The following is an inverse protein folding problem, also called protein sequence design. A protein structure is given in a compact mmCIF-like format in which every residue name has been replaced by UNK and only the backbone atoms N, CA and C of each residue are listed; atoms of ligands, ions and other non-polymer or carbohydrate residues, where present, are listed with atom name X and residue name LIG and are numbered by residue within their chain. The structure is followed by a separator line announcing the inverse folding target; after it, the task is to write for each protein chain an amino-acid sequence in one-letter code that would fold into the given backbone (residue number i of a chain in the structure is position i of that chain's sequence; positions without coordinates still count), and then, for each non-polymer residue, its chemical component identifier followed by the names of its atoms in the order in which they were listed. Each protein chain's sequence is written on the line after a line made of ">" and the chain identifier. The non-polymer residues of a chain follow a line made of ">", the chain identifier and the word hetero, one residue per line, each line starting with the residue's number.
data_IF_222010546550
#
_entry.id   IF_222010546550
#
_cell.length_a   1.000
_cell.length_b   1.000
_cell.length_c   1.000
_cell.angle_alpha   90.00
_cell.angle_beta   90.00
_cell.angle_gamma   90.00
#
_symmetry.space_group_name_H-M   'P 1'
#
loop_
_entity.id
_entity.type
_entity.pdbx_description
1 polymer ?
#
# COMPACT_ATOMS: atom_id res chain seq x y z
N UNK A 1 -18.26 -28.81 22.33
CA UNK A 1 -18.48 -28.69 20.81
C UNK A 1 -17.77 -27.21 20.11
N UNK A 2 -18.57 -26.14 20.73
CA UNK A 2 -18.33 -24.72 19.89
C UNK A 2 -16.85 -24.46 20.28
N UNK A 3 -16.74 -24.78 21.98
CA UNK A 3 -15.17 -24.29 22.30
C UNK A 3 -13.83 -24.83 21.67
N UNK A 4 -14.20 -26.16 20.74
CA UNK A 4 -13.29 -26.83 20.01
C UNK A 4 -13.42 -26.61 18.59
N UNK A 5 -14.25 -25.68 17.96
CA UNK A 5 -14.07 -25.14 16.77
C UNK A 5 -13.97 -23.47 16.70
N UNK A 6 -13.88 -23.13 18.19
CA UNK A 6 -13.69 -21.43 18.46
C UNK A 6 -11.39 -21.77 18.17
N UNK A 7 -11.35 -22.68 19.01
CA UNK A 7 -9.55 -23.15 19.15
C UNK A 7 -9.44 -23.85 17.87
N UNK A 8 -10.27 -24.44 16.85
CA UNK A 8 -9.62 -24.59 16.33
C UNK A 8 -9.11 -23.54 14.78
N UNK A 9 -10.71 -22.88 14.91
CA UNK A 9 -10.47 -21.71 13.71
C UNK A 9 -9.19 -20.55 14.34
N UNK A 10 -8.85 -20.15 15.57
CA UNK A 10 -7.59 -19.41 15.72
C UNK A 10 -6.21 -20.28 15.44
N UNK A 11 -6.51 -21.53 15.12
CA UNK A 11 -4.65 -22.20 14.43
C UNK A 11 -4.88 -22.00 12.92
N UNK A 12 -5.78 -21.76 12.16
CA UNK A 12 -5.54 -21.33 11.42
C UNK A 12 -4.42 -20.47 10.86
N UNK A 13 -3.95 -20.27 9.90
CA UNK A 13 -3.12 -19.41 9.01
C UNK A 13 -4.31 -18.09 8.20
N UNK A 14 -3.53 -17.03 8.38
CA UNK A 14 -4.43 -15.65 7.94
C UNK A 14 -4.52 -16.15 6.81
N UNK A 15 -5.25 -15.35 5.84
CA UNK A 15 -5.18 -15.67 4.25
C UNK A 15 -4.83 -14.58 3.67
N UNK A 16 -4.42 -14.06 1.99
CA UNK A 16 -3.98 -13.59 2.06
C UNK A 16 -5.58 -12.76 0.68
N UNK A 17 -6.04 -13.69 0.58
CA UNK A 17 -7.52 -13.56 -0.22
C UNK A 17 -8.57 -13.59 0.76
N UNK A 18 -8.12 -14.14 2.21
CA UNK A 18 -9.54 -13.83 2.82
C UNK A 18 -10.02 -12.39 3.28
N UNK A 19 -8.88 -11.51 3.50
CA UNK A 19 -8.17 -10.22 3.88
C UNK A 19 -9.50 -9.26 2.71
N UNK A 20 -10.19 -9.62 1.91
CA UNK A 20 -10.85 -8.79 1.26
C UNK A 20 -12.31 -9.50 1.49
N UNK A 21 -12.54 -10.63 1.99
CA UNK A 21 -13.82 -11.31 2.06
C UNK A 21 -14.27 -10.89 3.64
N UNK A 22 -13.47 -11.60 4.81
CA UNK A 22 -13.27 -11.79 6.00
C UNK A 22 -12.59 -11.17 6.53
N UNK A 23 -12.19 -9.99 6.44
CA UNK A 23 -11.26 -9.38 7.12
C UNK A 23 -10.47 -9.77 8.36
N UNK A 24 -12.22 -9.20 9.24
CA UNK A 24 -12.32 -9.34 10.99
C UNK A 24 -11.74 -10.88 11.20
N UNK A 25 -11.51 -12.04 10.54
CA UNK A 25 -11.44 -13.24 11.11
C UNK A 25 -9.64 -13.74 10.47
N UNK A 26 -9.16 -12.78 9.59
CA UNK A 26 -7.91 -12.75 9.10
C UNK A 26 -7.31 -12.04 10.17
N UNK A 27 -7.54 -10.79 10.68
CA UNK A 27 -6.69 -10.26 11.87
C UNK A 27 -6.86 -11.23 13.22
N UNK A 28 -7.92 -11.57 13.51
CA UNK A 28 -8.27 -12.45 14.60
C UNK A 28 -7.12 -13.86 14.71
N UNK A 29 -6.83 -14.35 13.33
CA UNK A 29 -5.83 -15.43 13.13
C UNK A 29 -4.27 -14.78 13.03
N UNK A 30 -4.38 -13.54 12.67
CA UNK A 30 -3.25 -13.05 12.84
C UNK A 30 -2.67 -12.37 14.33
N UNK A 31 -3.70 -12.25 15.09
CA UNK A 31 -3.46 -11.83 16.54
C UNK A 31 -2.50 -13.77 16.90
N UNK A 32 -3.13 -14.59 16.45
CA UNK A 32 -2.45 -16.04 17.36
C UNK A 32 -1.22 -16.54 16.71
N UNK A 33 -1.46 -16.40 15.36
CA UNK A 33 -0.12 -17.27 14.12
C UNK A 33 -0.18 -16.06 12.81
N UNK A 34 0.73 -15.22 13.41
CA UNK A 34 1.65 -14.00 12.78
C UNK A 34 2.12 -14.51 11.64
N UNK A 35 2.03 -14.49 10.53
CA UNK A 35 2.27 -15.02 9.04
C UNK A 35 3.23 -13.66 8.26
N UNK A 36 4.40 -13.91 8.48
CA UNK A 36 5.43 -12.55 7.37
C UNK A 36 6.07 -13.21 6.31
N UNK A 37 6.76 -13.62 6.22
CA UNK A 37 7.57 -13.88 4.97
C UNK A 37 7.12 -14.94 3.79
N UNK A 38 6.17 -15.46 3.71
CA UNK A 38 5.31 -16.11 2.57
C UNK A 38 4.50 -14.68 1.84
N UNK A 39 4.00 -13.96 3.00
CA UNK A 39 2.75 -12.90 2.62
C UNK A 39 3.29 -11.77 1.87
N UNK A 40 4.65 -11.77 2.57
CA UNK A 40 5.41 -10.58 2.06
C UNK A 40 6.03 -10.72 0.99
N UNK A 41 6.95 -12.15 0.64
CA UNK A 41 7.10 -12.01 -0.62
C UNK A 41 6.20 -12.16 -1.80
N UNK A 42 4.76 -12.39 -1.93
CA UNK A 42 3.65 -12.78 -2.43
C UNK A 42 3.54 -11.19 -2.94
N UNK A 43 3.39 -10.12 -1.73
CA UNK A 43 3.77 -8.74 -1.68
C UNK A 43 4.32 -8.10 -2.87
N UNK A 44 5.45 -8.55 -2.81
CA UNK A 44 6.87 -8.11 -3.51
C UNK A 44 6.43 -8.67 -4.87
N UNK A 45 6.22 -9.93 -5.14
CA UNK A 45 5.99 -10.19 -6.35
C UNK A 45 5.05 -9.42 -7.21
N UNK A 46 4.00 -9.16 -6.64
CA UNK A 46 2.48 -8.44 -6.88
C UNK A 46 2.50 -7.11 -7.66
N UNK A 47 3.49 -6.04 -6.22
CA UNK A 47 4.00 -4.70 -6.88
C UNK A 47 5.32 -4.92 -7.92
N UNK A 48 6.37 -5.97 -7.81
CA UNK A 48 7.41 -5.90 -8.99
C UNK A 48 6.38 -6.20 -10.50
N UNK A 49 5.16 -7.07 -10.48
CA UNK A 49 4.13 -6.50 -11.44
C UNK A 49 4.09 -5.38 -11.92
N UNK A 50 3.25 -4.98 -10.90
CA UNK A 50 2.54 -3.84 -11.35
C UNK A 50 3.60 -2.37 -11.52
N UNK A 51 4.86 -2.48 -10.96
CA UNK A 51 5.64 -1.76 -11.13
C UNK A 51 6.77 -1.97 -12.46
N UNK A 52 6.49 -3.10 -13.17
CA UNK A 52 6.71 -3.91 -14.21
C UNK A 52 5.54 -2.95 -15.25
N UNK A 53 4.92 -3.36 -15.38
CA UNK A 53 4.05 -2.68 -16.26
C UNK A 53 3.75 -1.05 -16.34
N UNK A 54 4.24 -0.12 -15.30
CA UNK A 54 4.49 1.11 -14.90
C UNK A 54 5.47 1.27 -15.47
N UNK A 55 6.78 0.93 -15.81
CA UNK A 55 8.25 0.49 -16.40
C UNK A 55 8.01 1.00 -18.02
N UNK A 56 7.36 0.02 -18.38
CA UNK A 56 6.74 -0.76 -19.99
C UNK A 56 5.63 0.77 -20.66
N UNK A 57 5.20 1.70 -19.57
CA UNK A 57 4.44 2.76 -20.20
C UNK A 57 5.21 4.06 -20.02
N UNK A 58 6.55 4.04 -19.69
CA UNK A 58 7.02 4.99 -19.65
C UNK A 58 8.15 4.98 -21.14
N UNK A 59 8.44 6.14 -21.79
CA UNK A 59 9.24 6.42 -22.93
C UNK A 59 10.58 7.37 -22.24
N UNK A 60 11.67 7.26 -23.81
CA UNK A 60 12.54 8.61 -23.44
C UNK A 60 12.09 9.74 -23.59
N UNK A 61 11.02 10.02 -24.36
CA UNK A 61 10.15 11.14 -24.46
C UNK A 61 9.57 12.15 -23.47
N UNK A 62 9.29 11.26 -22.21
CA UNK A 62 8.94 11.54 -21.11
C UNK A 62 10.05 12.09 -20.41
N UNK A 63 11.05 11.34 -19.98
CA UNK A 63 12.45 11.53 -19.48
C UNK A 63 12.83 12.89 -20.04
N UNK A 64 12.82 12.89 -21.79
CA UNK A 64 13.34 14.25 -22.09
C UNK A 64 12.64 15.73 -21.80
N UNK A 65 11.44 15.47 -21.62
CA UNK A 65 10.28 16.32 -21.16
C UNK A 65 10.79 16.50 -19.61
N UNK A 66 11.13 15.88 -18.89
CA UNK A 66 11.80 15.96 -17.77
C UNK A 66 13.14 16.73 -17.73
N UNK A 67 13.89 16.83 -18.45
CA UNK A 67 14.61 17.81 -18.82
C UNK A 67 16.69 16.88 -19.11
N UNK A 68 16.03 15.83 -19.21
CA UNK A 68 17.25 14.68 -19.34
C UNK A 68 18.12 14.92 -20.90
N UNK A 69 19.02 15.14 -21.06
CA UNK A 69 19.81 15.29 -22.27
C UNK A 69 19.31 13.91 -23.47
N UNK A 70 18.96 14.38 -24.58
CA UNK A 70 18.31 13.28 -25.72
C UNK A 70 19.55 12.06 -25.44
N UNK A 71 20.87 12.56 -25.99
CA UNK A 71 21.67 11.54 -25.78
C UNK A 71 21.67 10.61 -24.76
N UNK A 72 21.11 10.84 -23.65
CA UNK A 72 21.48 9.97 -22.05
C UNK A 72 20.10 9.34 -22.10
N UNK A 73 18.89 9.67 -23.10
CA UNK A 73 17.68 9.51 -22.46
C UNK A 73 17.26 7.66 -22.05
N UNK A 74 18.13 7.23 -23.34
CA UNK A 74 17.47 5.65 -23.37
C UNK A 74 18.22 4.81 -22.17
N UNK A 75 19.67 5.38 -22.02
CA UNK A 75 20.40 4.78 -20.83
C UNK A 75 19.66 5.14 -19.43
N UNK A 76 19.12 6.57 -19.40
CA UNK A 76 18.60 6.84 -18.12
C UNK A 76 17.16 5.95 -18.00
N UNK A 77 16.03 5.82 -19.01
CA UNK A 77 15.07 4.77 -18.87
C UNK A 77 15.66 3.33 -18.90
N UNK A 78 16.55 2.85 -18.97
CA UNK A 78 17.17 1.35 -18.80
C UNK A 78 17.41 1.03 -16.80
N UNK A 79 17.94 2.09 -16.90
CA UNK A 79 18.56 2.20 -15.33
C UNK A 79 17.03 2.79 -14.55
N UNK A 80 16.14 3.24 -14.89
CA UNK A 80 14.71 4.11 -13.82
C UNK A 80 13.91 2.90 -13.96
N UNK A 81 14.13 2.43 -15.30
CA UNK A 81 13.00 1.34 -15.23
C UNK A 81 13.45 -0.39 -14.45
N UNK A 82 14.74 -0.43 -14.25
CA UNK A 82 15.55 -1.24 -13.40
C UNK A 82 14.91 -1.08 -11.85
N UNK A 83 15.33 0.31 -12.01
CA UNK A 83 15.38 0.76 -10.20
C UNK A 83 13.64 0.52 -9.28
N UNK A 84 12.56 1.05 -10.94
CA UNK A 84 11.16 1.10 -10.34
C UNK A 84 10.69 -0.31 -9.91
N UNK A 85 11.38 -1.51 -10.62
CA UNK A 85 11.11 -3.06 -10.26
C UNK A 85 11.18 -3.61 -9.25
N UNK A 86 12.79 -2.74 -9.04
CA UNK A 86 13.78 -3.13 -7.25
C UNK A 86 12.85 -2.53 -6.67
N UNK A 87 12.85 -1.24 -6.73
CA UNK A 87 11.78 -0.40 -5.20
C UNK A 87 10.67 -1.10 -5.33
N UNK A 88 9.60 -1.50 -6.40
CA UNK A 88 8.34 -2.21 -6.36
C UNK A 88 8.63 -3.53 -5.44
N UNK A 89 10.11 -4.23 -5.28
CA UNK A 89 9.52 -5.01 -4.50
C UNK A 89 10.09 -4.91 -3.00
N UNK A 90 10.98 -3.47 -2.91
CA UNK A 90 11.56 -3.31 -1.02
C UNK A 90 10.14 -2.51 -0.65
N UNK A 91 9.95 -1.38 -1.04
CA UNK A 91 8.87 -0.31 -0.52
C UNK A 91 7.48 -1.17 0.29
N UNK A 92 7.47 -2.08 0.16
CA UNK A 92 6.22 -2.86 0.74
C UNK A 92 6.42 -3.24 2.49
N UNK A 93 7.54 -3.72 2.13
CA UNK A 93 8.59 -3.68 3.20
C UNK A 93 8.67 -3.37 4.03
N UNK A 94 9.72 -2.11 3.53
CA UNK A 94 9.53 -0.82 4.17
C UNK A 94 8.51 -0.32 4.88
N UNK A 95 7.48 0.23 4.01
CA UNK A 95 6.23 0.87 4.59
C UNK A 95 5.43 0.02 5.59
N UNK A 96 5.75 -1.52 5.19
CA UNK A 96 4.70 -2.37 6.79
C UNK A 96 5.86 -2.07 7.98
N UNK A 97 7.17 -1.96 7.64
CA UNK A 97 7.64 -2.14 8.61
C UNK A 97 8.04 -0.83 9.61
N UNK A 98 7.98 0.23 8.67
CA UNK A 98 7.30 1.47 9.50
C UNK A 98 6.26 2.28 10.21
N UNK A 99 5.13 1.40 9.37
CA UNK A 99 3.82 1.18 9.74
C UNK A 99 3.85 0.89 11.28
N UNK A 100 4.36 -0.51 11.19
CA UNK A 100 4.76 -1.26 12.50
C UNK A 100 4.87 -0.55 13.59
N UNK A 101 6.28 0.24 13.10
CA UNK A 101 7.60 1.07 14.10
C UNK A 101 6.36 1.78 15.00
N UNK A 102 5.43 2.44 14.04
CA UNK A 102 4.62 4.21 14.71
C UNK A 102 3.50 3.42 15.37
N UNK A 103 2.67 2.06 15.31
CA UNK A 103 1.61 1.65 15.74
C UNK A 103 2.15 0.88 16.78
N UNK A 104 3.10 0.13 17.09
CA UNK A 104 3.66 -0.33 18.85
C UNK A 104 4.12 0.88 19.42
N UNK A 105 4.67 2.01 19.06
CA UNK A 105 4.47 3.22 20.13
C UNK A 105 3.65 3.95 20.38
N UNK A 106 2.24 3.73 19.77
CA UNK A 106 1.18 3.77 19.88
C UNK A 106 -0.11 2.78 21.10
N UNK A 107 0.62 1.82 21.24
CA UNK A 107 -0.17 0.46 21.70
C UNK A 107 0.86 0.60 22.89
N UNK A 108 2.08 0.97 23.68
CA UNK A 108 2.78 1.21 24.22
C UNK A 108 2.11 2.49 25.23
N UNK A 109 1.55 3.36 24.48
CA UNK A 109 0.89 4.34 25.52
C UNK A 109 -0.10 4.17 25.98
N UNK A 110 -0.97 3.39 24.82
CA UNK A 110 -2.19 2.79 25.09
C UNK A 110 -2.33 1.68 26.35
N UNK A 111 -1.39 1.00 26.43
CA UNK A 111 -1.33 -0.17 26.99
C UNK A 111 -1.61 -1.36 26.54
N UNK A 112 -1.77 -1.51 25.24
CA UNK A 112 -2.47 -2.25 24.28
C UNK A 112 -1.58 -3.84 24.21
N UNK A 113 -2.09 -4.91 24.70
CA UNK A 113 -1.27 -6.49 24.56
C UNK A 113 -0.98 -6.70 23.49
N UNK A 114 -0.31 -6.06 22.23
CA UNK A 114 0.50 -6.27 21.04
C UNK A 114 2.03 -6.40 20.61
N UNK A 115 1.90 -7.21 19.83
CA UNK A 115 3.81 -7.38 19.82
C UNK A 115 4.29 -6.84 18.36
N UNK A 116 4.84 -6.43 18.14
CA UNK A 116 5.23 -6.10 16.71
C UNK A 116 5.49 -6.76 15.87
N UNK A 117 5.77 -8.11 15.98
CA UNK A 117 5.45 -9.22 15.04
C UNK A 117 4.00 -9.15 14.47
N UNK A 118 2.81 -9.00 15.57
CA UNK A 118 1.87 -9.15 15.36
C UNK A 118 1.36 -8.23 14.36
N UNK A 119 1.93 -6.38 14.24
CA UNK A 119 1.60 -5.21 13.50
C UNK A 119 2.29 -5.39 12.25
N UNK A 120 3.75 -6.13 12.30
CA UNK A 120 3.96 -6.37 11.08
C UNK A 120 3.57 -7.33 10.08
N UNK A 121 3.20 -8.26 10.56
CA UNK A 121 1.94 -9.40 9.86
C UNK A 121 0.82 -8.56 9.49
N UNK A 122 -0.05 -7.98 10.11
CA UNK A 122 -1.38 -7.30 9.84
C UNK A 122 -0.93 -6.32 8.88
N UNK A 123 0.28 -5.48 8.88
CA UNK A 123 0.15 -4.49 7.80
C UNK A 123 0.81 -4.90 6.46
N UNK A 124 1.30 -6.13 6.66
CA UNK A 124 1.58 -7.17 5.04
C UNK A 124 0.67 -7.97 4.27
N UNK A 125 -0.43 -8.24 5.39
CA UNK A 125 -1.90 -8.61 4.94
C UNK A 125 -1.94 -7.05 3.84
N UNK A 126 -2.59 -5.94 4.99
CA UNK A 126 -2.64 -5.04 4.29
C UNK A 126 -2.31 -4.08 3.28
N UNK A 127 -0.77 -4.21 3.17
CA UNK A 127 -0.05 -3.83 2.06
C UNK A 127 -0.35 -4.84 0.37
N UNK A 128 -0.97 -6.61 0.74
CA UNK A 128 -1.44 -6.86 -0.18
C UNK A 128 -2.71 -6.04 -1.10
N UNK A 129 -3.27 -5.09 -0.79
CA UNK A 129 -4.75 -4.83 -0.78
C UNK A 129 -3.80 -4.04 -1.86
N UNK A 130 -3.36 -2.55 -0.86
CA UNK A 130 -2.64 -1.94 -1.85
C UNK A 130 -1.71 -2.75 -3.45
N UNK A 131 -1.00 -3.47 -3.00
CA UNK A 131 -0.21 -4.32 -4.16
C UNK A 131 -1.37 -4.70 -5.43
N UNK A 132 -2.49 -5.40 -5.04
CA UNK A 132 -3.79 -5.60 -5.74
C UNK A 132 -4.36 -4.35 -6.68
N UNK A 133 -4.32 -3.01 -5.81
CA UNK A 133 -4.79 -1.66 -6.30
C UNK A 133 -4.40 -1.42 -7.35
N UNK A 134 -3.12 -1.44 -7.00
CA UNK A 134 -1.58 -0.57 -7.69
C UNK A 134 -1.47 -2.06 -8.92
N UNK A 135 -1.71 -2.79 -9.20
CA UNK A 135 -1.32 -3.51 -10.37
C UNK A 135 -2.64 -3.33 -11.24
N UNK A 136 -3.47 -3.76 -10.66
CA UNK A 136 -5.02 -3.02 -11.48
C UNK A 136 -4.77 -1.92 -11.74
N UNK A 137 -4.70 -1.21 -11.54
CA UNK A 137 -4.52 0.59 -11.74
C UNK A 137 -3.57 0.64 -13.10
N UNK A 138 -2.77 0.14 -13.15
CA UNK A 138 -1.27 -0.25 -13.93
C UNK A 138 -1.83 -0.86 -14.73
N UNK A 139 -2.37 -2.40 -14.56
CA UNK A 139 -2.81 -3.12 -16.05
C UNK A 139 -4.13 -2.48 -17.29
N UNK A 140 -4.93 -2.13 -15.82
CA UNK A 140 -6.13 -1.48 -16.98
C UNK A 140 -5.63 -0.10 -17.97
N UNK A 141 -4.84 0.87 -17.08
CA UNK A 141 -3.79 2.32 -17.38
C UNK A 141 -3.32 1.89 -18.71
N UNK A 142 -2.44 0.71 -18.82
CA UNK A 142 -1.93 0.21 -19.74
C UNK A 142 -2.82 0.02 -20.99
N UNK A 143 -3.74 -1.02 -20.94
CA UNK A 143 -4.55 -0.98 -21.63
C UNK A 143 -5.19 0.07 -22.36
N UNK A 144 -5.93 0.69 -21.67
CA UNK A 144 -6.65 2.50 -22.20
C UNK A 144 -5.40 3.25 -22.63
N UNK A 145 -4.04 2.68 -22.84
CA UNK A 145 -3.08 4.05 -22.83
C UNK A 145 -3.62 5.51 -21.83
N UNK A 146 -3.70 5.37 -20.55
CA UNK A 146 -3.85 6.04 -19.76
C UNK A 146 -2.07 7.07 -19.52
N UNK A 147 -1.98 8.07 -18.67
CA UNK A 147 -0.37 7.99 -18.21
C UNK A 147 -0.37 7.21 -16.94
N UNK A 148 0.97 6.90 -17.08
CA UNK A 148 1.81 5.88 -16.07
C UNK A 148 1.60 6.51 -14.58
N UNK A 149 0.90 8.01 -14.22
CA UNK A 149 1.06 8.17 -12.92
C UNK A 149 -0.16 8.04 -12.56
N UNK A 150 -1.71 7.97 -13.64
CA UNK A 150 -2.67 8.06 -13.50
C UNK A 150 -3.62 6.75 -12.76
N UNK A 151 -3.63 6.61 -11.73
CA UNK A 151 -4.71 5.42 -11.04
C UNK A 151 -6.28 5.56 -11.33
N UNK A 152 -6.63 5.03 -12.22
CA UNK A 152 -8.25 4.80 -12.67
C UNK A 152 -9.56 5.23 -11.89
N UNK A 153 -8.67 4.00 -10.44
CA UNK A 153 -9.93 4.33 -9.13
C UNK A 153 -9.58 5.06 -8.29
N UNK A 154 -8.55 5.99 -8.63
CA UNK A 154 -8.56 7.56 -7.98
C UNK A 154 -9.48 8.39 -8.28
N UNK A 155 -10.03 9.45 -7.25
CA UNK A 155 -11.07 10.34 -7.61
C UNK A 155 -10.67 11.07 -8.91
N UNK A 156 -9.15 11.61 -8.75
CA UNK A 156 -8.52 12.18 -10.01
C UNK A 156 -8.59 11.49 -11.48
N UNK A 157 -8.62 10.19 -11.71
CA UNK A 157 -8.99 9.20 -12.80
C UNK A 157 -10.52 9.13 -13.26
N UNK A 158 -11.30 9.15 -12.21
CA UNK A 158 -12.30 9.53 -12.10
C UNK A 158 -13.54 10.46 -12.75
N UNK A 159 -12.48 11.36 -12.29
CA UNK A 159 -13.42 12.94 -12.97
C UNK A 159 -11.83 13.47 -14.08
N UNK A 160 -11.25 12.43 -14.61
CA UNK A 160 -10.48 12.70 -15.81
C UNK A 160 -9.43 14.19 -15.75
N UNK A 161 -8.64 14.41 -14.47
CA UNK A 161 -8.54 15.20 -13.63
C UNK A 161 -6.56 14.50 -13.86
N UNK A 162 -6.86 13.47 -14.27
CA UNK A 162 -5.07 12.94 -14.33
C UNK A 162 -4.69 12.57 -12.44
N UNK A 163 -3.62 12.30 -12.73
CA UNK A 163 -2.86 11.80 -11.58
C UNK A 163 -2.77 13.14 -10.56
N UNK A 164 -3.13 14.21 -10.74
CA UNK A 164 -2.06 15.48 -10.02
C UNK A 164 -2.70 15.95 -8.80
N UNK A 165 -2.02 15.31 -7.93
CA UNK A 165 -1.86 15.73 -6.44
C UNK A 165 -3.27 15.01 -5.80
N UNK A 166 -3.78 15.91 -4.76
CA UNK A 166 -4.74 15.40 -3.52
C UNK A 166 -6.17 14.24 -4.06
N UNK A 167 -6.36 14.84 -5.48
CA UNK A 167 -7.29 13.91 -5.78
C UNK A 167 -6.83 12.38 -6.51
N UNK A 168 -5.33 12.29 -6.75
CA UNK A 168 -4.71 11.21 -7.41
C UNK A 168 -5.04 10.21 -6.27
N UNK A 169 -4.75 10.60 -4.87
CA UNK A 169 -4.29 10.50 -3.51
C UNK A 169 -5.54 9.98 -3.09
N UNK A 170 -6.69 10.41 -3.13
CA UNK A 170 -8.15 9.93 -3.21
C UNK A 170 -8.58 8.66 -3.64
N UNK A 171 -8.32 7.45 -3.34
CA UNK A 171 -8.36 6.27 -3.74
C UNK A 171 -8.44 4.96 -3.29
N UNK A 172 -9.65 4.23 -4.03
CA UNK A 172 -10.55 3.22 -4.13
C UNK A 172 -10.12 2.39 -2.59
N UNK A 173 -8.66 1.74 -3.34
CA UNK A 173 -7.62 0.85 -2.77
C UNK A 173 -7.31 1.09 -0.99
N UNK A 174 -6.91 2.91 -1.23
CA UNK A 174 -6.08 3.35 -0.17
C UNK A 174 -7.15 3.53 1.17
N UNK A 175 -8.64 4.00 0.25
CA UNK A 175 -9.91 4.20 1.34
C UNK A 175 -9.92 2.95 1.78
N UNK A 176 -10.09 1.28 1.41
CA UNK A 176 -10.52 0.09 2.06
C UNK A 176 -8.52 -0.15 2.80
N UNK A 177 -7.66 0.16 2.83
CA UNK A 177 -6.36 0.05 3.32
C UNK A 177 -6.94 0.44 4.39
N UNK A 178 -7.40 2.30 4.95
CA UNK A 178 -7.66 2.52 5.70
C UNK A 178 -8.56 2.13 6.44
N UNK A 179 -9.72 1.74 5.58
CA UNK A 179 -10.79 0.66 6.53
C UNK A 179 -10.29 -0.31 7.25
N UNK A 180 -9.28 -1.04 6.70
CA UNK A 180 -8.43 -2.28 6.99
C UNK A 180 -7.43 -2.31 8.28
N UNK A 181 -7.12 -1.25 8.23
CA UNK A 181 -5.97 -0.61 9.33
C UNK A 181 -6.80 -0.57 10.40
N UNK A 182 -8.15 0.16 10.68
CA UNK A 182 -8.78 0.02 12.06
C UNK A 182 -9.35 -0.83 11.89
N UNK A 183 -9.99 -2.26 11.12
CA UNK A 183 -10.52 -3.65 11.38
C UNK A 183 -8.77 -3.99 12.01
N UNK A 184 -8.11 -4.39 11.77
CA UNK A 184 -7.07 -4.91 12.11
C UNK A 184 -6.15 -3.91 13.73
N UNK A 185 -6.48 -3.00 13.79
CA UNK A 185 -5.97 -2.44 14.87
C UNK A 185 -7.31 -2.80 16.11
N UNK A 186 -8.26 -2.70 15.80
CA UNK A 186 -9.46 -3.49 16.62
C UNK A 186 -9.33 -4.95 16.68
N UNK A 187 -8.63 -5.48 16.26
CA UNK A 187 -9.30 -7.40 15.72
C UNK A 187 -8.01 -7.98 16.43
N UNK A 188 -6.42 -7.42 16.10
CA UNK A 188 -5.23 -7.52 16.30
C UNK A 188 -4.80 -7.39 17.90
N UNK A 189 -4.48 -5.96 17.95
CA UNK A 189 -3.98 -4.82 18.65
C UNK A 189 -4.94 -5.00 19.72
N UNK A 190 -6.32 -4.85 19.64
CA UNK A 190 -7.12 -4.91 20.60
C UNK A 190 -7.12 -3.50 21.40
N UNK A 191 -7.17 -2.34 20.27
CA UNK A 191 -7.12 -0.94 20.52
C UNK A 191 -8.84 -1.09 20.63
N UNK A 192 -9.34 -0.17 21.54
CA UNK A 192 -10.88 0.47 21.60
C UNK A 192 -10.74 1.18 20.18
N UNK A 193 -11.79 0.84 19.94
CA UNK A 193 -12.70 1.00 18.56
C UNK A 193 -12.41 2.83 18.17
N UNK A 194 -12.60 3.89 19.14
CA UNK A 194 -12.27 4.86 18.52
C UNK A 194 -10.85 5.21 18.19
N UNK A 195 -9.56 4.86 18.71
CA UNK A 195 -8.35 4.77 18.85
C UNK A 195 -8.03 4.34 17.56
N UNK A 196 -8.33 3.09 17.27
CA UNK A 196 -8.45 2.05 15.98
C UNK A 196 -8.68 3.11 14.95
N UNK A 197 -9.56 3.77 14.85
CA UNK A 197 -10.31 4.30 13.81
C UNK A 197 -9.09 5.67 13.22
N UNK A 198 -9.16 6.27 14.84
CA UNK A 198 -8.27 7.62 14.46
C UNK A 198 -6.96 7.45 14.00
N UNK A 199 -6.29 6.16 14.28
CA UNK A 199 -4.82 5.96 13.94
C UNK A 199 -5.30 5.68 12.38
N UNK A 200 -5.79 4.74 12.16
CA UNK A 200 -5.89 4.63 10.57
C UNK A 200 -6.51 5.64 10.27
N UNK A 201 -7.20 6.65 10.04
CA UNK A 201 -7.57 8.10 9.41
C UNK A 201 -6.32 8.93 9.62
N UNK A 202 -5.47 9.04 10.68
CA UNK A 202 -4.11 10.02 10.56
C UNK A 202 -3.48 9.25 9.47
N UNK A 203 -3.13 7.82 9.65
CA UNK A 203 -2.42 7.59 8.37
C UNK A 203 -3.16 8.00 6.63
N UNK A 204 -3.94 7.95 6.32
CA UNK A 204 -4.26 8.12 5.54
C UNK A 204 -4.36 9.32 5.40
N UNK A 205 -4.91 10.40 6.11
CA UNK A 205 -5.06 11.77 6.16
C UNK A 205 -2.96 12.41 5.87
N UNK A 206 -2.66 11.35 6.64
CA UNK A 206 -0.75 11.87 5.78
C UNK A 206 -0.29 11.27 5.02
N UNK A 207 -0.68 10.14 4.09
CA UNK A 207 -0.67 10.33 2.83
C UNK A 207 -1.22 10.92 1.77
N UNK A 208 -2.10 11.26 2.16
CA UNK A 208 -3.16 12.55 1.67
C UNK A 208 -1.94 13.63 1.24
N UNK A 209 -1.56 13.91 2.63
CA UNK A 209 -0.26 15.32 2.93
C UNK A 209 0.81 14.80 2.06
N UNK A 210 1.07 13.80 1.67
CA UNK A 210 2.20 13.55 0.68
C UNK A 210 2.43 13.62 -0.26
N UNK A 211 1.16 13.29 -0.76
CA UNK A 211 0.90 13.87 -2.24
C UNK A 211 0.39 14.95 -2.47
N UNK A 212 0.02 16.19 -1.52
CA UNK A 212 0.01 17.37 -1.53
C UNK A 212 1.50 17.92 -1.97
N UNK A 213 2.24 17.77 -0.80
CA UNK A 213 3.69 18.46 -1.05
C UNK A 213 4.56 17.87 -2.25
N UNK A 214 4.37 16.66 -2.32
CA UNK A 214 4.70 16.20 -3.87
C UNK A 214 4.22 17.41 -5.26
N UNK A 215 2.97 17.77 -5.33
CA UNK A 215 2.65 18.86 -6.07
C UNK A 215 3.02 20.19 -6.16
N UNK A 216 2.76 20.43 -4.57
CA UNK A 216 3.69 21.69 -4.05
C UNK A 216 5.00 22.08 -4.89
N UNK A 217 6.09 21.09 -4.67
CA UNK A 217 7.14 20.64 -4.88
C UNK A 217 7.54 20.57 -6.88
N UNK A 218 6.90 20.11 -7.12
CA UNK A 218 6.53 19.94 -8.51
C UNK A 218 6.05 21.43 -9.83
N UNK A 219 5.56 21.79 -8.56
CA UNK A 219 4.86 23.22 -9.21
C UNK A 219 5.99 24.67 -8.67
N UNK A 220 6.90 24.27 -7.86
CA UNK A 220 7.62 25.42 -7.45
C UNK A 220 8.85 25.34 -8.30
N UNK A 221 9.15 26.98 -8.38
CA UNK A 221 10.31 27.81 -9.71
C UNK A 221 11.41 26.69 -9.10
N UNK A 222 12.15 25.45 -10.42
CA UNK A 222 13.20 24.94 -10.16
C UNK A 222 14.42 26.16 -10.02
N UNK A 223 15.09 26.02 -8.78
CA UNK A 223 15.66 26.77 -8.06
C UNK A 223 17.06 26.53 -9.09
#
# INVERSE_FOLDING_TARGET
>A
METQIETNAAKQPPSLIGIFTSPGEQFKRIRTNPKIWVPLLIVAVVNAVGMGIMAMMMDSDMLIKQGVPEENADTILGFTRIAMVATGVITPAIGALISSAIMIAVAKISNAPVTFRQLFSMNTYISFVAAIGHLLNMAVGYLIGADAETHVTSLGGLLGKGSSGVLGAIELFAIWGMVLTAIGLYRTARFPKGLAWAVAIVFFLFGIGLAAIGTLMQGAPKL
#
